data_IF_156304643123
#
_entry.id   IF_156304643123
#
_cell.length_a   1.000
_cell.length_b   1.000
_cell.length_c   1.000
_cell.angle_alpha   90.00
_cell.angle_beta   90.00
_cell.angle_gamma   90.00
#
_symmetry.space_group_name_H-M   'P 1'
#
loop_
_entity.id
_entity.type
_entity.pdbx_description
1 polymer ?
#
# COMPACT_ATOMS: atom_id res chain seq x y z
N UNK A 1 20.72 -23.28 -15.23
CA UNK A 1 20.54 -22.17 -14.51
C UNK A 1 19.02 -22.32 -14.16
N UNK A 2 18.40 -22.81 -13.10
CA UNK A 2 16.87 -23.09 -12.86
C UNK A 2 16.23 -22.17 -11.94
N UNK A 3 15.62 -21.43 -12.69
CA UNK A 3 14.74 -20.88 -11.39
C UNK A 3 13.82 -21.65 -11.40
N UNK A 4 13.50 -22.38 -9.93
CA UNK A 4 12.56 -22.93 -10.14
C UNK A 4 11.13 -22.46 -9.74
N UNK A 5 10.23 -22.31 -11.00
CA UNK A 5 9.06 -22.08 -10.87
C UNK A 5 7.85 -22.50 -9.68
N UNK A 6 7.45 -21.40 -9.27
CA UNK A 6 6.23 -21.45 -8.87
C UNK A 6 5.26 -22.62 -7.64
N UNK A 7 5.16 -21.55 -6.45
CA UNK A 7 4.51 -22.25 -5.25
C UNK A 7 4.95 -22.40 -3.81
N UNK A 8 5.81 -21.86 -3.42
CA UNK A 8 6.12 -21.50 -2.36
C UNK A 8 6.22 -20.29 -1.89
N UNK A 9 5.03 -19.88 -1.08
CA UNK A 9 4.73 -18.62 -0.22
C UNK A 9 6.29 -18.18 -0.06
N UNK A 10 6.09 -17.05 0.24
CA UNK A 10 7.80 -16.46 1.03
C UNK A 10 7.66 -16.79 2.06
N UNK A 11 8.75 -17.52 2.38
CA UNK A 11 9.29 -18.03 3.95
C UNK A 11 9.51 -17.10 4.91
N UNK A 12 8.49 -17.23 5.62
CA UNK A 12 8.22 -16.38 7.14
C UNK A 12 9.75 -15.51 7.39
N UNK A 13 10.74 -16.46 7.48
CA UNK A 13 12.06 -15.93 7.99
C UNK A 13 12.92 -16.98 7.39
N UNK A 14 14.11 -16.49 6.39
CA UNK A 14 14.83 -17.30 6.25
C UNK A 14 15.86 -18.19 7.21
N UNK A 15 15.49 -19.04 8.22
CA UNK A 15 15.89 -20.00 8.94
C UNK A 15 17.37 -20.22 7.92
N UNK A 16 18.11 -20.40 6.84
CA UNK A 16 18.76 -21.06 6.38
C UNK A 16 20.46 -20.26 6.53
N UNK A 17 19.99 -18.96 7.59
CA UNK A 17 21.41 -18.38 7.87
C UNK A 17 22.36 -17.35 6.95
N UNK A 18 21.59 -17.62 5.52
CA UNK A 18 21.92 -16.87 4.41
C UNK A 18 21.60 -15.19 4.71
N UNK A 19 21.23 -14.42 4.98
CA UNK A 19 20.87 -13.37 4.85
C UNK A 19 20.11 -13.06 3.81
N UNK A 20 19.24 -13.80 3.10
CA UNK A 20 18.16 -13.74 1.54
C UNK A 20 17.35 -13.01 1.70
N UNK A 21 17.34 -12.10 0.77
CA UNK A 21 15.81 -11.72 0.63
C UNK A 21 15.21 -12.33 -0.25
N UNK A 22 13.96 -12.62 0.23
CA UNK A 22 12.53 -13.62 -1.15
C UNK A 22 11.99 -12.43 -1.49
N UNK A 23 10.96 -12.33 -3.30
CA UNK A 23 10.35 -11.67 -3.65
C UNK A 23 9.54 -12.66 -3.91
N UNK A 24 8.30 -12.49 -3.49
CA UNK A 24 7.14 -13.52 -4.32
C UNK A 24 6.26 -12.23 -5.12
N UNK A 25 5.70 -12.86 -6.28
CA UNK A 25 4.95 -11.96 -7.04
C UNK A 25 3.61 -12.81 -7.57
N UNK A 26 2.72 -12.06 -7.99
CA UNK A 26 1.23 -12.45 -8.04
C UNK A 26 1.30 -12.95 -9.68
N UNK A 27 0.26 -13.59 -10.16
CA UNK A 27 0.17 -13.73 -11.61
C UNK A 27 0.23 -13.30 -12.52
N UNK A 28 0.41 -11.71 -11.88
CA UNK A 28 0.44 -10.70 -12.87
C UNK A 28 1.53 -9.74 -12.68
N UNK A 29 2.51 -10.38 -12.41
CA UNK A 29 3.87 -9.79 -11.52
C UNK A 29 3.88 -8.68 -10.61
N UNK A 30 2.97 -8.72 -9.84
CA UNK A 30 2.81 -7.38 -8.73
C UNK A 30 3.40 -8.07 -7.39
N UNK A 31 4.19 -7.49 -6.70
CA UNK A 31 4.74 -7.70 -5.26
C UNK A 31 3.91 -8.71 -4.22
N UNK A 32 3.59 -9.39 -3.93
CA UNK A 32 3.23 -10.64 -3.20
C UNK A 32 3.39 -10.14 -1.96
N UNK A 33 4.81 -10.56 -1.81
CA UNK A 33 5.19 -10.46 -0.18
C UNK A 33 6.88 -10.42 -0.84
N UNK A 34 7.63 -9.55 0.60
CA UNK A 34 8.88 -9.63 0.45
C UNK A 34 9.09 -9.93 1.78
N UNK A 35 9.99 -10.65 2.15
CA UNK A 35 10.90 -11.00 2.90
C UNK A 35 12.37 -10.63 3.01
N UNK A 36 12.63 -9.55 4.09
CA UNK A 36 13.90 -9.19 4.50
C UNK A 36 14.78 -9.98 5.89
N UNK A 37 15.65 -9.99 5.52
CA UNK A 37 16.70 -11.20 6.65
C UNK A 37 16.96 -10.75 7.87
N UNK A 38 16.90 -9.45 7.83
CA UNK A 38 16.84 -8.23 9.07
C UNK A 38 15.31 -7.76 9.74
N UNK A 39 14.11 -7.49 8.68
CA UNK A 39 13.49 -7.05 9.58
C UNK A 39 11.99 -8.06 9.43
N UNK A 40 12.45 -9.12 8.31
CA UNK A 40 11.06 -10.15 8.61
C UNK A 40 10.28 -9.74 7.17
N UNK A 41 8.82 -10.24 7.46
CA UNK A 41 8.39 -10.26 6.20
C UNK A 41 7.15 -9.72 6.07
N UNK A 42 7.32 -8.85 4.82
CA UNK A 42 6.53 -8.22 4.67
C UNK A 42 4.80 -8.49 3.06
N UNK A 43 3.71 -8.02 3.57
CA UNK A 43 3.14 -8.92 2.34
C UNK A 43 1.84 -7.73 1.62
N UNK A 44 1.73 -7.63 0.77
CA UNK A 44 1.00 -6.63 -0.47
C UNK A 44 -0.70 -7.63 -0.89
N UNK A 45 -0.98 -6.35 -0.65
CA UNK A 45 -2.65 -7.39 -1.67
C UNK A 45 -3.02 -5.96 -2.56
N UNK A 46 -3.76 -6.34 -3.80
CA UNK A 46 -4.25 -5.42 -4.80
C UNK A 46 -5.29 -5.57 -5.03
N UNK A 47 -5.66 -4.72 -5.48
CA UNK A 47 -7.14 -4.85 -6.00
C UNK A 47 -7.31 -5.14 -7.48
N UNK A 48 -8.40 -5.42 -8.12
CA UNK A 48 -8.63 -5.67 -9.33
C UNK A 48 -7.59 -4.95 -10.32
N UNK A 49 -7.88 -4.13 -10.29
CA UNK A 49 -7.22 -2.95 -11.06
C UNK A 49 -5.59 -2.59 -11.00
N UNK A 50 -5.25 -3.52 -9.82
CA UNK A 50 -4.06 -3.43 -9.16
C UNK A 50 -3.44 -2.72 -8.87
N UNK A 51 -4.58 -1.81 -8.02
CA UNK A 51 -3.88 -0.63 -7.07
C UNK A 51 -3.68 -1.22 -5.79
N UNK A 52 -2.59 -0.78 -4.97
CA UNK A 52 -2.16 -1.39 -3.49
C UNK A 52 -3.42 -1.14 -2.24
N UNK A 53 -4.03 -1.91 -1.68
CA UNK A 53 -5.49 -2.01 -1.28
C UNK A 53 -4.73 -2.36 0.22
N UNK A 54 -3.52 -3.02 0.53
CA UNK A 54 -2.61 -3.82 1.87
C UNK A 54 -1.45 -4.39 1.71
N UNK A 55 -0.91 -3.45 2.96
CA UNK A 55 0.28 -3.64 3.27
C UNK A 55 0.54 -3.63 4.40
N UNK A 56 1.60 -5.02 4.42
CA UNK A 56 1.34 -5.34 6.35
C UNK A 56 2.77 -5.37 6.31
N UNK A 57 3.36 -5.17 7.17
CA UNK A 57 5.00 -5.01 7.45
C UNK A 57 5.20 -5.84 8.27
N UNK A 58 6.79 -6.09 8.23
CA UNK A 58 7.26 -7.48 9.02
C UNK A 58 6.95 -7.51 10.58
N UNK A 59 6.66 -6.48 10.97
CA UNK A 59 6.35 -5.94 12.32
C UNK A 59 4.83 -6.49 12.89
N UNK A 60 3.80 -6.75 11.44
CA UNK A 60 2.32 -7.48 11.51
C UNK A 60 1.87 -6.26 11.74
N UNK A 61 2.08 -4.44 11.58
CA UNK A 61 1.46 -3.36 10.93
C UNK A 61 0.79 -3.50 9.74
N UNK A 62 -0.45 -3.54 9.92
CA UNK A 62 -1.12 -3.16 8.51
C UNK A 62 -1.67 -1.97 8.55
N UNK A 63 -1.25 -1.55 6.89
CA UNK A 63 -1.66 -1.04 6.30
C UNK A 63 -2.92 -0.68 5.14
N UNK A 64 -3.94 0.32 5.29
CA UNK A 64 -4.94 -0.65 4.00
C UNK A 64 -5.48 0.58 3.30
N UNK A 65 -5.50 0.86 2.07
CA UNK A 65 -5.78 1.63 1.52
C UNK A 65 -7.46 1.76 0.32
N UNK A 66 -7.93 2.65 0.41
CA UNK A 66 -9.32 2.74 -0.41
C UNK A 66 -8.97 3.64 -1.23
N UNK A 67 -9.86 3.60 -2.63
CA UNK A 67 -9.79 4.32 -3.63
C UNK A 67 -11.10 4.51 -4.20
N UNK A 68 -11.16 5.64 -4.93
CA UNK A 68 -12.40 6.52 -5.57
C UNK A 68 -12.41 5.58 -6.69
N UNK A 69 -13.68 5.85 -7.43
CA UNK A 69 -14.03 5.18 -8.88
C UNK A 69 -13.16 5.40 -9.57
N UNK A 70 -12.35 6.57 -9.83
CA UNK A 70 -11.27 6.71 -11.12
C UNK A 70 -9.50 6.54 -10.24
N UNK A 71 -9.96 5.74 -9.05
CA UNK A 71 -8.39 4.95 -8.94
C UNK A 71 -7.31 6.31 -7.94
N UNK A 72 -8.12 7.19 -7.13
CA UNK A 72 -6.99 7.80 -6.30
C UNK A 72 -7.45 7.34 -4.82
N UNK A 73 -6.42 7.64 -3.60
CA UNK A 73 -6.90 7.13 -2.75
C UNK A 73 -7.48 7.97 -1.67
N UNK A 74 -8.60 7.25 -1.27
CA UNK A 74 -9.94 8.31 0.07
C UNK A 74 -9.18 8.24 1.26
N UNK A 75 -9.16 6.67 1.47
CA UNK A 75 -8.67 6.53 2.78
C UNK A 75 -7.29 6.01 3.29
N UNK A 76 -6.44 5.77 3.80
CA UNK A 76 -5.45 4.91 4.32
C UNK A 76 -5.84 4.85 5.68
N UNK A 77 -5.63 3.56 6.24
CA UNK A 77 -5.90 3.46 7.52
C UNK A 77 -4.56 2.72 8.06
N UNK A 78 -4.35 3.30 9.10
CA UNK A 78 -2.76 2.62 9.36
C UNK A 78 -2.89 2.35 11.12
N UNK A 79 -2.24 1.67 12.18
CA UNK A 79 -2.96 1.84 13.00
C UNK A 79 -2.71 2.42 14.09
N UNK A 80 -2.02 3.82 13.63
CA UNK A 80 -1.82 5.08 14.16
C UNK A 80 -3.06 6.21 13.41
N UNK A 81 -4.20 5.60 13.26
CA UNK A 81 -5.49 6.33 12.83
C UNK A 81 -5.45 6.16 11.03
N UNK A 82 -6.69 6.95 10.87
CA UNK A 82 -7.37 7.04 9.82
C UNK A 82 -7.03 8.23 9.38
N UNK A 83 -5.67 8.42 7.87
CA UNK A 83 -5.88 9.51 7.11
C UNK A 83 -6.55 9.44 5.84
N UNK A 84 -7.67 10.19 5.56
CA UNK A 84 -8.84 10.65 4.44
C UNK A 84 -8.07 12.01 3.60
N UNK A 85 -8.32 11.17 2.68
CA UNK A 85 -7.44 12.82 1.46
C UNK A 85 -8.79 13.43 0.62
N UNK A 86 -9.13 14.28 0.19
CA UNK A 86 -10.29 14.44 -0.68
C UNK A 86 -9.53 15.69 -1.45
N UNK A 87 -10.68 15.18 -2.87
CA UNK A 87 -9.86 15.94 -4.39
C UNK A 87 -10.93 17.12 -4.59
N UNK A 88 -11.06 18.16 -5.20
CA UNK A 88 -11.67 18.97 -6.14
C UNK A 88 -12.62 18.11 -6.60
N UNK A 89 -13.94 18.01 -6.51
CA UNK A 89 -14.87 17.84 -6.99
C UNK A 89 -14.76 17.67 -9.01
N UNK A 90 -14.62 16.25 -9.43
CA UNK A 90 -15.08 16.57 -11.17
C UNK A 90 -16.50 17.41 -11.75
N UNK A 91 -17.02 16.92 -10.47
CA UNK A 91 -18.57 17.57 -11.10
C UNK A 91 -18.68 19.34 -11.35
N UNK A 92 -18.38 19.26 -12.52
CA UNK A 92 -18.72 20.32 -13.17
C UNK A 92 -17.65 21.82 -13.41
N UNK A 93 -16.70 21.97 -13.20
CA UNK A 93 -15.91 23.17 -13.14
C UNK A 93 -15.26 22.75 -13.94
N UNK A 94 -15.06 24.23 -14.81
CA UNK A 94 -14.13 24.34 -15.72
C UNK A 94 -12.45 24.02 -15.35
N UNK A 95 -12.37 24.27 -14.66
CA UNK A 95 -10.91 24.37 -13.85
C UNK A 95 -10.80 22.94 -12.99
N UNK A 96 -11.50 22.06 -12.73
CA UNK A 96 -11.11 20.94 -11.64
C UNK A 96 -9.79 19.90 -11.99
N UNK A 97 -8.56 19.97 -11.76
CA UNK A 97 -7.64 19.22 -12.03
C UNK A 97 -7.59 17.68 -11.33
N UNK A 98 -8.51 17.67 -10.85
CA UNK A 98 -8.55 16.32 -9.37
C UNK A 98 -6.92 16.59 -8.63
N UNK A 99 -7.02 17.76 -8.23
CA UNK A 99 -6.15 17.84 -6.79
C UNK A 99 -6.28 17.68 -5.49
N UNK A 100 -5.18 17.23 -4.95
CA UNK A 100 -5.38 16.64 -3.80
C UNK A 100 -5.53 17.90 -2.69
N UNK A 101 -6.80 18.72 -2.38
CA UNK A 101 -7.34 19.60 -1.74
C UNK A 101 -7.48 19.52 -0.07
N UNK A 102 -7.53 18.29 0.89
CA UNK A 102 -7.32 18.15 1.94
C UNK A 102 -6.80 17.18 2.55
N UNK A 103 -5.71 16.66 3.35
CA UNK A 103 -5.71 15.80 4.11
C UNK A 103 -6.00 16.00 5.55
N UNK A 104 -6.73 14.53 5.91
CA UNK A 104 -6.99 14.70 7.37
C UNK A 104 -7.11 13.83 8.12
N UNK A 105 -5.94 13.71 9.33
CA UNK A 105 -5.45 12.82 9.78
C UNK A 105 -5.94 12.13 11.31
N UNK A 106 -7.27 11.37 11.46
CA UNK A 106 -7.82 11.08 12.91
C UNK A 106 -7.11 11.00 13.73
N UNK A 107 -5.92 10.70 13.97
CA UNK A 107 -4.74 10.99 15.21
C UNK A 107 -4.18 12.52 15.57
N UNK A 108 -3.96 12.69 14.58
CA UNK A 108 -3.49 14.12 14.48
C UNK A 108 -4.57 15.57 13.68
N UNK A 109 -4.94 16.16 14.55
CA UNK A 109 -6.15 17.08 14.90
C UNK A 109 -5.64 17.91 13.81
N UNK A 110 -5.11 18.22 12.54
CA UNK A 110 -4.59 19.04 12.18
C UNK A 110 -4.70 19.18 10.54
N UNK A 111 -5.79 19.74 10.25
CA UNK A 111 -5.93 19.92 8.94
C UNK A 111 -4.48 20.87 8.07
N UNK A 112 -4.12 19.32 7.41
CA UNK A 112 -2.91 20.27 6.66
C UNK A 112 -3.13 20.79 5.13
N UNK A 113 -3.93 22.33 5.94
CA UNK A 113 -4.49 23.23 4.94
C UNK A 113 -3.18 23.21 3.93
N UNK A 114 -3.77 23.00 2.75
CA UNK A 114 -2.60 23.33 1.46
C UNK A 114 -3.12 24.40 0.66
N UNK A 115 -2.31 26.08 1.54
CA UNK A 115 -2.76 27.57 1.32
C UNK A 115 -2.45 27.37 0.09
N UNK A 116 -3.75 28.09 -1.05
CA UNK A 116 -3.51 28.65 -2.35
C UNK A 116 -2.48 28.60 -3.34
#
# INVERSE_FOLDING_TARGET
MSCPSSSAGVPTKDVSGRNQTYWSYDAFGKLKAQSDPDLGVSSYNYNAFGDLTSTTNAKGVTTTLTYDGVGRIVTKNIPEGNIEYTYDSFSGSENALGRLVRIEDSNQNKPLVTTN
#
